data_IF_834676167502
#
_entry.id   IF_834676167502
#
_cell.length_a   1.000
_cell.length_b   1.000
_cell.length_c   1.000
_cell.angle_alpha   90.00
_cell.angle_beta   90.00
_cell.angle_gamma   90.00
#
_symmetry.space_group_name_H-M   'P 1'
#
loop_
_entity.id
_entity.type
_entity.pdbx_description
1 polymer ?
#
# COMPACT_ATOMS: atom_id res chain seq x y z
N UNK A 1 11.79 4.09 3.81
CA UNK A 1 10.47 3.07 3.76
C UNK A 1 9.80 4.06 2.84
N UNK A 2 8.67 3.18 2.23
CA UNK A 2 7.49 3.37 1.57
C UNK A 2 6.23 2.73 2.50
N UNK A 3 5.31 3.86 2.90
CA UNK A 3 4.30 3.39 3.93
C UNK A 3 3.16 3.48 3.34
N UNK A 4 2.20 2.50 3.64
CA UNK A 4 1.05 2.14 3.38
C UNK A 4 0.03 1.98 4.12
N UNK A 5 -1.19 2.05 4.70
CA UNK A 5 -2.84 1.91 5.46
C UNK A 5 -3.49 0.95 4.30
N UNK A 6 -3.74 -0.35 5.17
CA UNK A 6 -4.74 -1.21 4.58
C UNK A 6 -5.39 -2.24 5.84
N UNK A 7 -6.35 -2.80 5.52
CA UNK A 7 -6.90 -3.76 6.68
C UNK A 7 -6.03 -5.47 6.54
N UNK A 8 -5.48 -5.46 7.22
CA UNK A 8 -4.26 -6.60 7.75
C UNK A 8 -5.60 -7.97 7.13
N UNK A 9 -6.87 -8.14 7.16
CA UNK A 9 -7.27 -9.40 7.35
C UNK A 9 -7.27 -9.31 5.84
N UNK A 10 -7.62 -8.42 5.03
CA UNK A 10 -7.83 -8.20 3.42
C UNK A 10 -6.66 -9.38 2.61
N UNK A 11 -7.18 -9.94 1.38
CA UNK A 11 -6.48 -10.51 0.77
C UNK A 11 -4.96 -10.26 0.59
N UNK A 12 -4.74 -9.05 0.31
CA UNK A 12 -3.09 -8.07 0.41
C UNK A 12 -2.61 -8.71 1.87
N UNK A 13 -3.64 -8.36 2.78
CA UNK A 13 -2.96 -8.58 4.64
C UNK A 13 -2.55 -10.15 4.69
N UNK A 14 -3.44 -11.18 3.96
CA UNK A 14 -2.64 -12.37 4.03
C UNK A 14 -1.49 -12.91 3.39
N UNK A 15 -1.65 -12.30 2.28
CA UNK A 15 -0.75 -12.88 1.01
C UNK A 15 0.68 -12.05 1.88
N UNK A 16 0.34 -10.69 1.78
CA UNK A 16 1.96 -10.43 2.67
C UNK A 16 2.42 -10.76 4.46
N UNK A 17 1.24 -11.62 4.68
CA UNK A 17 1.68 -12.49 6.31
C UNK A 17 2.57 -13.81 5.86
N UNK A 18 2.49 -14.09 4.56
CA UNK A 18 2.85 -15.42 3.92
C UNK A 18 4.15 -15.79 3.32
N UNK A 19 3.94 -14.04 2.32
CA UNK A 19 5.15 -13.78 1.69
C UNK A 19 5.32 -11.87 2.07
N UNK A 20 6.48 -11.47 2.83
CA UNK A 20 7.18 -10.22 2.76
C UNK A 20 7.42 -9.42 1.91
N UNK A 21 7.38 -10.17 0.54
CA UNK A 21 8.19 -9.37 -0.55
C UNK A 21 7.14 -8.58 -0.88
N UNK A 22 7.12 -7.68 -1.79
CA UNK A 22 6.31 -6.68 -2.66
C UNK A 22 7.10 -5.75 -3.28
N UNK A 23 5.68 -5.45 -4.58
CA UNK A 23 6.28 -4.55 -5.21
C UNK A 23 5.46 -3.10 -5.32
N UNK A 24 5.56 -2.02 -5.06
CA UNK A 24 4.46 -0.65 -5.21
C UNK A 24 4.95 0.03 -6.90
N UNK A 25 4.36 -0.05 -7.34
CA UNK A 25 4.29 0.21 -8.60
C UNK A 25 3.61 1.57 -8.61
N UNK A 26 3.90 2.96 -9.61
CA UNK A 26 3.70 3.89 -9.54
C UNK A 26 3.79 4.42 -11.05
N UNK A 27 2.36 4.48 -11.69
CA UNK A 27 2.29 4.84 -13.63
C UNK A 27 1.48 6.19 -13.20
N UNK A 28 2.31 6.95 -14.88
CA UNK A 28 2.20 8.40 -15.16
C UNK A 28 2.02 8.34 -16.41
N UNK A 29 0.64 8.24 -16.79
CA UNK A 29 0.29 7.58 -18.31
C UNK A 29 0.25 9.12 -19.31
N UNK A 30 0.15 9.86 -18.98
CA UNK A 30 0.38 11.38 -19.39
C UNK A 30 2.32 11.21 -19.96
N UNK A 31 2.88 10.97 -18.87
CA UNK A 31 4.43 11.23 -18.87
C UNK A 31 5.12 9.73 -19.57
N UNK A 32 4.14 8.89 -19.52
CA UNK A 32 4.65 7.45 -20.25
C UNK A 32 6.10 7.09 -18.97
N UNK A 33 5.70 7.48 -17.47
CA UNK A 33 6.34 6.79 -17.08
C UNK A 33 6.22 5.81 -15.60
N UNK A 34 6.96 4.71 -15.62
CA UNK A 34 6.45 3.89 -14.42
C UNK A 34 7.76 4.18 -13.60
N UNK A 35 7.83 3.68 -12.11
CA UNK A 35 8.52 3.30 -11.26
C UNK A 35 7.99 2.17 -10.77
N UNK A 36 8.51 1.11 -10.34
CA UNK A 36 8.42 -0.19 -9.51
C UNK A 36 9.43 -0.02 -8.37
N UNK A 37 9.25 -0.46 -7.02
CA UNK A 37 9.75 -0.46 -6.03
C UNK A 37 9.38 -1.85 -4.86
N UNK A 38 10.62 -2.78 -5.48
CA UNK A 38 10.80 -3.96 -4.40
C UNK A 38 11.39 -3.84 -3.52
N UNK A 39 10.90 -4.75 -2.74
CA UNK A 39 11.35 -5.08 -1.24
C UNK A 39 11.01 -5.84 -0.67
N UNK A 40 11.11 -5.70 1.37
CA UNK A 40 10.51 -6.33 2.33
C UNK A 40 9.42 -5.35 2.92
N UNK A 41 8.56 -6.20 3.14
CA UNK A 41 7.52 -5.20 3.91
C UNK A 41 7.33 -5.81 5.73
N UNK A 42 7.26 -4.74 6.46
CA UNK A 42 6.91 -5.38 8.08
C UNK A 42 6.05 -4.34 8.37
N UNK A 43 4.99 -4.52 9.67
CA UNK A 43 4.31 -3.81 9.94
C UNK A 43 5.11 -2.82 10.78
N UNK A 44 4.21 -1.19 10.91
CA UNK A 44 5.08 -0.23 11.10
C UNK A 44 4.27 -0.58 12.54
N UNK A 45 4.76 0.49 13.94
CA UNK A 45 4.14 0.05 15.03
C UNK A 45 2.71 1.26 15.67
N UNK A 46 2.31 0.19 16.26
CA UNK A 46 0.78 0.63 16.08
C UNK A 46 0.74 2.20 16.60
N UNK A 47 1.55 2.77 17.52
CA UNK A 47 1.49 4.38 17.51
C UNK A 47 1.75 4.88 16.15
N UNK A 48 2.32 4.44 15.57
CA UNK A 48 2.10 5.21 13.84
C UNK A 48 0.77 4.92 12.73
N UNK A 49 0.66 4.16 13.52
CA UNK A 49 -1.02 3.56 12.33
C UNK A 49 -2.21 4.51 13.21
N UNK A 50 -1.81 4.81 14.37
CA UNK A 50 -3.10 5.21 15.27
C UNK A 50 -2.60 6.69 14.78
N UNK A 51 -1.90 7.77 15.11
CA UNK A 51 -1.41 8.70 14.60
C UNK A 51 -2.23 9.01 13.02
N UNK A 52 -1.46 8.20 11.94
CA UNK A 52 -2.21 8.15 11.18
C UNK A 52 -3.32 7.62 10.81
N UNK A 53 -4.47 7.14 10.98
CA UNK A 53 -5.67 6.87 11.42
C UNK A 53 -6.66 7.69 12.25
N UNK A 54 -6.38 8.47 12.95
CA UNK A 54 -6.60 9.52 13.62
C UNK A 54 -6.72 11.25 12.76
N UNK A 55 -5.34 11.43 11.96
CA UNK A 55 -5.40 12.25 10.91
C UNK A 55 -6.20 11.75 9.84
N UNK A 56 -7.24 10.87 9.48
CA UNK A 56 -8.02 11.02 8.54
C UNK A 56 -9.41 11.54 8.72
N UNK A 57 -10.14 11.73 7.44
CA UNK A 57 -11.39 12.60 7.76
C UNK A 57 -12.48 11.37 8.59
N UNK A 58 -12.98 11.84 9.14
CA UNK A 58 -14.35 11.30 10.05
C UNK A 58 -14.75 9.98 9.42
N UNK A 59 -15.58 9.88 7.93
CA UNK A 59 -16.07 9.26 7.08
C UNK A 59 -14.94 7.86 7.15
N UNK A 60 -14.05 8.16 6.66
CA UNK A 60 -12.38 7.53 6.31
C UNK A 60 -12.06 6.26 7.44
N UNK A 61 -12.38 7.14 8.75
CA UNK A 61 -12.16 6.33 9.64
C UNK A 61 -13.74 5.10 9.91
N UNK A 62 -14.54 5.56 9.99
CA UNK A 62 -15.47 5.06 9.86
C UNK A 62 -15.58 4.11 8.72
N UNK A 63 -15.57 4.08 7.63
CA UNK A 63 -14.92 3.36 6.54
C UNK A 63 -14.17 2.28 6.93
N UNK A 64 -13.03 1.89 7.48
CA UNK A 64 -12.58 1.33 8.12
C UNK A 64 -12.74 0.22 8.92
N UNK A 65 -13.73 1.11 9.80
CA UNK A 65 -14.28 -0.03 11.23
C UNK A 65 -15.05 -0.80 10.44
N UNK A 66 -15.45 -0.43 9.37
CA UNK A 66 -17.12 -1.34 8.93
C UNK A 66 -16.71 -2.37 7.88
N UNK A 67 -15.87 -2.13 7.17
CA UNK A 67 -15.14 -3.11 5.90
C UNK A 67 -14.75 -4.00 6.12
N UNK A 68 -14.96 -5.37 5.89
CA UNK A 68 -14.56 -6.37 5.77
C UNK A 68 -13.60 -6.52 4.64
N UNK A 69 -12.64 -5.77 4.23
CA UNK A 69 -11.91 -5.31 3.23
C UNK A 69 -11.47 -7.10 2.04
N UNK A 70 -11.90 -7.06 1.06
CA UNK A 70 -11.56 -7.76 -0.05
C UNK A 70 -12.80 -9.20 0.72
N UNK A 71 -13.56 -9.19 1.14
CA UNK A 71 -14.75 -10.20 1.36
C UNK A 71 -15.82 -9.77 0.59
N UNK A 72 -16.57 -11.03 0.50
CA UNK A 72 -18.40 -11.07 0.11
C UNK A 72 -19.10 -10.44 0.98
N UNK A 73 -19.52 -9.65 0.46
CA UNK A 73 -21.15 -8.76 1.28
C UNK A 73 -22.16 -9.00 0.57
N UNK A 74 -23.03 -8.96 1.50
CA UNK A 74 -24.57 -9.37 1.38
C UNK A 74 -24.71 -8.13 0.08
N UNK A 75 -24.32 -6.81 0.26
CA UNK A 75 -24.68 -5.26 -0.63
C UNK A 75 -24.42 -4.10 -0.49
N UNK A 76 -24.84 -3.04 -1.12
CA UNK A 76 -24.03 -1.61 -0.99
C UNK A 76 -24.79 -1.44 0.50
N UNK A 77 -25.91 -1.60 0.71
CA UNK A 77 -26.86 -1.31 1.53
C UNK A 77 -26.53 -1.18 2.77
N UNK A 78 -26.18 -2.70 2.94
CA UNK A 78 -25.42 -3.31 4.15
C UNK A 78 -24.30 -2.79 4.93
N UNK A 79 -23.09 -2.15 3.71
CA UNK A 79 -22.10 -1.17 4.01
C UNK A 79 -22.67 -0.01 4.63
N UNK A 80 -23.66 0.72 4.26
CA UNK A 80 -24.63 1.80 4.45
C UNK A 80 -24.77 2.08 5.93
N UNK A 81 -25.75 1.09 6.41
CA UNK A 81 -26.71 0.87 7.29
C UNK A 81 -25.45 0.65 8.34
N UNK A 82 -24.37 -0.36 8.55
CA UNK A 82 -23.16 -0.48 9.15
C UNK A 82 -22.40 0.85 9.53
N UNK A 83 -22.47 1.74 8.62
CA UNK A 83 -21.73 3.21 8.53
C UNK A 83 -22.59 4.29 9.26
N UNK A 84 -23.66 3.96 9.34
CA UNK A 84 -24.22 4.34 10.03
C UNK A 84 -24.66 4.42 11.79
N UNK A 85 -24.75 2.93 12.35
CA UNK A 85 -24.42 2.59 12.93
C UNK A 85 -23.11 2.65 13.70
N UNK A 86 -21.76 2.90 13.08
CA UNK A 86 -20.91 3.32 13.80
C UNK A 86 -20.78 5.02 14.45
N UNK A 87 -20.89 5.50 13.37
CA UNK A 87 -20.95 7.55 13.28
C UNK A 87 -22.34 7.57 14.64
N UNK A 88 -23.09 6.77 14.41
CA UNK A 88 -23.76 7.26 16.03
C UNK A 88 -23.68 7.19 17.37
N UNK A 89 -22.63 6.02 17.14
CA UNK A 89 -21.80 5.47 18.55
C UNK A 89 -20.81 6.88 18.86
N UNK A 90 -20.04 7.62 17.97
CA UNK A 90 -19.55 8.87 18.12
C UNK A 90 -17.93 8.72 18.31
N UNK A 91 -17.69 7.43 18.56
CA UNK A 91 -16.38 7.28 19.34
C UNK A 91 -15.43 6.02 18.25
N UNK A 92 -14.76 6.60 17.74
CA UNK A 92 -14.42 5.67 16.43
C UNK A 92 -12.50 5.72 16.89
N UNK A 93 -12.60 4.21 17.30
CA UNK A 93 -11.21 3.32 17.59
C UNK A 93 -10.71 2.70 16.34
N UNK A 94 -9.45 3.22 16.31
CA UNK A 94 -8.58 2.26 14.99
C UNK A 94 -8.28 0.66 15.01
N UNK A 95 -9.40 -0.11 14.46
CA UNK A 95 -9.79 -1.32 14.48
C UNK A 95 -8.31 -1.98 14.50
N UNK A 96 -8.09 -2.99 15.63
CA UNK A 96 -6.89 -4.01 15.45
C UNK A 96 -6.25 -4.43 13.98
N UNK A 97 -7.29 -4.92 13.28
CA UNK A 97 -7.29 -5.56 12.13
C UNK A 97 -6.66 -4.39 11.03
N UNK A 98 -6.31 -3.20 11.08
CA UNK A 98 -6.13 -2.10 9.96
C UNK A 98 -4.97 -1.24 10.81
N UNK A 99 -3.92 -0.98 10.30
CA UNK A 99 -2.81 -0.21 10.06
C UNK A 99 -1.92 -0.35 9.07
N UNK A 100 -0.64 -0.09 9.12
CA UNK A 100 0.24 0.34 8.07
C UNK A 100 1.60 -0.29 8.24
N UNK A 101 2.03 -0.49 6.55
CA UNK A 101 3.14 -1.51 6.05
C UNK A 101 4.00 -0.38 5.49
N UNK A 102 5.29 -0.94 5.90
CA UNK A 102 6.37 -0.03 5.39
C UNK A 102 7.24 -0.88 4.68
N UNK A 103 7.15 -0.71 3.58
CA UNK A 103 8.49 -1.33 2.37
C UNK A 103 9.80 -1.04 2.25
N UNK A 104 10.54 -1.28 2.79
CA UNK A 104 12.16 -1.68 2.59
C UNK A 104 12.78 -1.88 1.62
N UNK A 105 12.93 -0.94 0.64
CA UNK A 105 13.35 -0.87 -1.21
C UNK A 105 14.53 -1.64 -0.66
N UNK A 106 14.60 -2.81 -1.50
CA UNK A 106 16.17 -3.23 -2.31
C UNK A 106 16.34 -3.61 -3.82
N UNK A 107 15.08 -3.09 -4.76
CA UNK A 107 15.32 -2.98 -5.97
C UNK A 107 14.27 -1.43 -6.34
N UNK A 108 14.99 -0.87 -7.09
CA UNK A 108 14.25 0.37 -7.94
C UNK A 108 14.43 0.57 -9.26
N UNK A 109 13.10 0.13 -10.41
CA UNK A 109 12.97 0.65 -11.43
C UNK A 109 12.30 1.74 -11.89
N UNK A 110 13.43 2.30 -12.67
CA UNK A 110 12.66 3.67 -13.37
C UNK A 110 12.18 3.22 -15.33
N UNK A 111 11.36 3.52 -15.57
CA UNK A 111 11.28 2.91 -16.94
C UNK A 111 10.35 4.55 -17.45
N UNK A 112 10.96 4.65 -18.49
CA UNK A 112 9.80 5.78 -19.55
C UNK A 112 9.97 5.34 -20.91
N UNK A 113 8.70 5.30 -21.46
CA UNK A 113 8.16 5.09 -22.98
C UNK A 113 9.66 6.13 -23.81
N UNK A 114 9.40 5.21 -24.65
CA UNK A 114 10.21 6.06 -25.94
C UNK A 114 9.14 5.53 -27.29
N UNK A 115 9.92 5.79 -28.36
CA UNK A 115 9.41 5.90 -29.65
C UNK A 115 10.13 3.72 -30.07
N UNK A 116 9.19 3.17 -31.49
CA UNK A 116 9.94 2.34 -31.55
C UNK A 116 10.34 0.95 -30.19
N UNK A 117 9.08 1.21 -29.17
CA UNK A 117 9.68 0.23 -28.04
C UNK A 117 11.06 0.31 -27.55
N UNK A 118 11.89 1.21 -27.88
CA UNK A 118 13.15 0.90 -27.38
C UNK A 118 13.18 2.23 -25.85
N UNK A 119 12.35 1.68 -24.95
CA UNK A 119 12.05 1.96 -23.56
C UNK A 119 13.70 2.43 -22.76
N UNK A 120 13.13 3.54 -22.12
CA UNK A 120 14.68 3.70 -21.03
C UNK A 120 14.24 2.98 -19.94
N UNK A 121 14.81 1.95 -19.28
CA UNK A 121 14.69 1.22 -17.99
C UNK A 121 16.26 0.99 -17.08
N UNK A 122 16.32 1.94 -16.24
CA UNK A 122 16.91 1.99 -15.59
C UNK A 122 17.21 1.18 -14.19
N UNK A 123 17.46 0.22 -13.75
CA UNK A 123 18.10 -0.46 -12.38
C UNK A 123 18.49 -0.15 -11.16
N UNK A 124 17.88 0.44 -9.97
CA UNK A 124 18.59 0.28 -9.21
C UNK A 124 18.66 -0.71 -7.79
N UNK A 125 20.05 -1.56 -7.44
CA UNK A 125 20.00 -2.67 -6.97
C UNK A 125 20.49 -2.06 -5.70
N UNK A 126 20.35 -2.64 -4.55
CA UNK A 126 20.90 -2.34 -3.23
C UNK A 126 21.88 -3.68 -2.87
N UNK A 127 23.21 -3.23 -2.70
CA UNK A 127 24.01 -4.34 -2.73
C UNK A 127 24.61 -4.54 -1.22
N UNK A 128 25.05 -5.64 -0.94
CA UNK A 128 25.56 -6.46 0.32
C UNK A 128 25.57 -5.08 1.95
N UNK A 129 26.75 -3.84 0.69
CA UNK A 129 27.40 -3.13 1.81
C UNK A 129 25.97 -1.96 2.25
N UNK A 130 24.85 -2.12 1.53
CA UNK A 130 23.27 -0.93 1.19
C UNK A 130 23.68 0.03 0.65
N UNK A 131 24.30 0.13 -0.36
CA UNK A 131 24.73 0.75 -1.49
C UNK A 131 23.72 0.73 -2.93
N UNK A 132 23.62 2.01 -3.39
CA UNK A 132 22.95 1.62 -4.62
C UNK A 132 23.73 1.43 -5.84
N UNK A 133 23.70 0.28 -6.73
CA UNK A 133 24.06 -0.05 -7.74
C UNK A 133 22.99 0.54 -8.59
N UNK A 134 23.78 0.90 -10.47
CA UNK A 134 22.88 1.44 -11.07
C UNK A 134 23.19 0.89 -12.30
N UNK A 135 22.28 0.25 -13.41
CA UNK A 135 22.21 -0.61 -14.68
C UNK A 135 21.50 -0.31 -15.44
N UNK A 136 21.49 -0.49 -16.57
CA UNK A 136 20.44 0.07 -17.45
C UNK A 136 19.94 -1.12 -18.50
N UNK A 137 18.76 -1.61 -18.44
CA UNK A 137 18.17 -2.72 -18.64
C UNK A 137 17.59 -2.55 -19.84
N UNK A 138 17.98 -3.98 -21.12
CA UNK A 138 17.08 -3.97 -22.40
C UNK A 138 15.60 -3.75 -22.51
N UNK A 139 14.87 -2.88 -23.01
CA UNK A 139 13.22 -3.04 -23.17
C UNK A 139 12.82 -4.16 -23.65
#
# INVERSE_FOLDING_TARGET
GFIFFTNYNSQKGKDLAHNPNACLNFWWSKLERQVRISGTIEKIAEKESDEYFYSRPIGSQAGAIISPQSSVIESRAWLEQRLIEVQLKGELKRPEHWGGYKLTATVVEFWQGRSNRLHDRLLYTKNENEQWEIQRLAP
#
